data_IF_784518961768
#
_entry.id   IF_784518961768
#
_cell.length_a   1.000
_cell.length_b   1.000
_cell.length_c   1.000
_cell.angle_alpha   90.00
_cell.angle_beta   90.00
_cell.angle_gamma   90.00
#
_symmetry.space_group_name_H-M   'P 1'
#
loop_
_entity.id
_entity.type
_entity.pdbx_description
1 polymer ?
#
# COMPACT_ATOMS: atom_id res chain seq x y z
N UNK A 1 46.72 -18.30 -29.17
CA UNK A 1 46.19 -17.08 -28.28
C UNK A 1 44.65 -16.94 -29.05
N UNK A 2 44.22 -17.75 -28.13
CA UNK A 2 42.30 -18.06 -28.13
C UNK A 2 41.85 -16.76 -28.00
N UNK A 3 40.95 -16.22 -28.73
CA UNK A 3 39.43 -15.34 -28.48
C UNK A 3 38.55 -15.49 -27.86
N UNK A 4 38.27 -15.35 -26.42
CA UNK A 4 37.14 -15.40 -25.74
C UNK A 4 36.18 -14.46 -26.40
N UNK A 5 34.91 -14.66 -27.14
CA UNK A 5 33.73 -13.77 -27.45
C UNK A 5 33.26 -13.91 -25.99
N UNK A 6 33.02 -12.39 -25.24
CA UNK A 6 32.60 -12.21 -24.23
C UNK A 6 30.63 -12.19 -24.68
N UNK A 7 29.64 -13.09 -25.01
CA UNK A 7 28.31 -13.27 -24.91
C UNK A 7 27.62 -12.75 -23.56
N UNK A 8 27.37 -11.35 -23.72
CA UNK A 8 26.78 -10.35 -22.44
C UNK A 8 24.96 -11.22 -22.61
N UNK A 9 24.62 -12.16 -21.42
CA UNK A 9 23.59 -12.45 -21.08
C UNK A 9 22.50 -10.85 -20.76
N UNK A 10 21.95 -10.39 -21.93
CA UNK A 10 20.83 -9.63 -21.54
C UNK A 10 19.30 -10.20 -21.07
N UNK A 11 19.13 -10.20 -19.60
CA UNK A 11 18.44 -10.51 -19.08
C UNK A 11 17.17 -10.39 -19.26
N UNK A 12 16.34 -10.57 -19.67
CA UNK A 12 14.96 -9.43 -19.60
C UNK A 12 14.71 -8.98 -18.63
N UNK A 13 14.09 -7.56 -18.43
CA UNK A 13 13.98 -6.43 -17.10
C UNK A 13 12.54 -7.57 -16.74
N UNK A 14 12.88 -7.98 -14.97
CA UNK A 14 11.82 -8.25 -14.42
C UNK A 14 10.60 -7.01 -14.11
N UNK A 15 9.73 -7.49 -15.03
CA UNK A 15 8.48 -6.61 -14.47
C UNK A 15 7.77 -6.29 -13.47
N UNK A 16 7.59 -5.96 -12.33
CA UNK A 16 7.35 -5.85 -11.24
C UNK A 16 6.02 -6.57 -11.33
N UNK A 17 5.70 -7.68 -10.77
CA UNK A 17 4.31 -8.74 -10.87
C UNK A 17 3.67 -7.72 -10.01
N UNK A 18 2.20 -7.66 -10.47
CA UNK A 18 1.67 -7.19 -9.51
C UNK A 18 1.15 -8.29 -8.44
N UNK A 19 0.84 -7.41 -7.48
CA UNK A 19 0.43 -8.58 -5.69
C UNK A 19 -1.23 -8.74 -6.27
N UNK A 20 -1.38 -10.06 -6.34
CA UNK A 20 -2.82 -10.39 -6.23
C UNK A 20 -3.15 -10.97 -5.11
N UNK A 21 -4.62 -11.41 -5.47
CA UNK A 21 -5.51 -12.01 -4.30
C UNK A 21 -4.84 -13.42 -4.10
N UNK A 22 -4.76 -13.77 -5.32
CA UNK A 22 -4.32 -15.36 -5.25
C UNK A 22 -2.92 -15.27 -3.99
N UNK A 23 -2.16 -14.29 -3.88
CA UNK A 23 -0.79 -14.69 -3.53
C UNK A 23 -0.96 -14.20 -1.67
N UNK A 24 -2.65 -13.44 -1.57
CA UNK A 24 -3.16 -13.41 -0.33
C UNK A 24 -3.47 -14.45 0.48
N UNK A 25 -4.19 -15.51 -0.47
CA UNK A 25 -5.18 -16.95 0.67
C UNK A 25 -4.02 -17.53 1.04
N UNK A 26 -3.33 -17.54 0.37
CA UNK A 26 -2.20 -18.76 0.94
C UNK A 26 -1.16 -18.35 2.19
N UNK A 27 -1.07 -17.16 2.66
CA UNK A 27 -0.12 -16.37 3.57
C UNK A 27 -1.16 -16.34 4.78
N UNK A 28 -2.00 -15.99 4.62
CA UNK A 28 -3.24 -15.22 5.96
C UNK A 28 -4.35 -15.78 6.71
N UNK A 29 -3.85 -16.71 7.09
CA UNK A 29 -5.35 -18.08 7.38
C UNK A 29 -5.78 -17.41 8.41
N UNK A 30 -7.30 -17.25 8.21
CA UNK A 30 -8.57 -16.70 9.19
C UNK A 30 -8.73 -16.75 10.81
N UNK A 31 -7.37 -17.21 11.06
CA UNK A 31 -7.40 -17.52 12.21
C UNK A 31 -6.56 -16.64 12.88
N UNK A 32 -7.55 -15.66 13.94
CA UNK A 32 -6.68 -14.21 14.16
C UNK A 32 -6.26 -14.25 15.89
N UNK A 33 -5.39 -14.32 16.39
CA UNK A 33 -5.25 -14.15 17.59
C UNK A 33 -5.57 -14.38 19.00
N UNK A 34 -6.81 -12.89 18.48
CA UNK A 34 -7.49 -12.46 19.35
C UNK A 34 -9.16 -12.26 18.65
N UNK A 35 -10.26 -11.97 19.58
CA UNK A 35 -11.43 -11.38 18.87
C UNK A 35 -11.32 -10.22 17.97
N UNK A 36 -11.80 -9.68 17.13
CA UNK A 36 -11.80 -8.33 15.97
C UNK A 36 -10.22 -8.41 15.74
N UNK A 37 -9.02 -9.39 16.22
CA UNK A 37 -7.65 -8.78 15.30
C UNK A 37 -7.55 -9.25 13.75
N UNK A 38 -6.98 -7.79 12.98
CA UNK A 38 -6.55 -7.27 11.82
C UNK A 38 -5.44 -7.03 11.78
N UNK A 39 -5.51 -7.52 9.82
CA UNK A 39 -3.81 -7.09 9.43
C UNK A 39 -4.29 -5.96 8.66
N UNK A 40 -3.02 -5.09 7.96
CA UNK A 40 -2.98 -4.14 7.50
C UNK A 40 -1.66 -4.40 6.51
N UNK A 41 -1.67 -3.87 5.51
CA UNK A 41 -0.17 -3.32 4.88
C UNK A 41 0.51 -2.40 5.67
N UNK A 42 1.28 -2.47 6.06
CA UNK A 42 2.40 -1.22 6.82
C UNK A 42 4.01 -1.27 6.18
N UNK A 43 4.19 0.27 5.64
CA UNK A 43 5.47 0.48 5.32
C UNK A 43 5.62 2.09 5.67
N UNK A 44 6.81 2.33 5.32
CA UNK A 44 7.03 4.05 5.62
C UNK A 44 7.68 4.36 4.63
N UNK A 45 7.21 5.50 3.73
CA UNK A 45 7.92 5.89 2.51
C UNK A 45 8.39 4.78 1.73
N UNK A 46 7.81 3.81 1.32
CA UNK A 46 7.87 3.04 -0.25
C UNK A 46 8.38 4.20 -1.04
N UNK A 47 9.17 3.38 -2.03
CA UNK A 47 9.14 3.89 -3.33
C UNK A 47 7.62 4.00 -4.27
N UNK A 48 7.14 2.81 -3.90
CA UNK A 48 5.58 2.33 -4.78
C UNK A 48 4.76 1.66 -3.51
N UNK A 49 3.85 1.14 -4.68
CA UNK A 49 3.33 0.39 -3.68
C UNK A 49 3.27 -1.19 -3.81
N UNK A 50 3.87 -1.75 -4.85
CA UNK A 50 4.88 -2.97 -5.24
C UNK A 50 5.97 -3.27 -3.99
N UNK A 51 6.76 -2.41 -3.75
CA UNK A 51 7.72 -2.51 -2.66
C UNK A 51 6.86 -2.36 -1.38
N UNK A 52 5.95 -1.25 -1.00
CA UNK A 52 5.22 -1.47 0.05
C UNK A 52 4.17 -2.84 0.68
N UNK A 53 3.78 -3.77 -0.23
CA UNK A 53 3.07 -4.63 0.10
C UNK A 53 3.91 -5.18 -0.06
N UNK A 54 4.93 -6.02 -0.68
CA UNK A 54 6.22 -6.74 -0.66
C UNK A 54 6.43 -7.29 0.18
N UNK A 55 7.15 -5.90 1.10
CA UNK A 55 8.10 -6.18 2.18
C UNK A 55 7.24 -6.00 3.54
N UNK A 56 5.85 -6.06 3.09
CA UNK A 56 5.09 -5.26 4.71
C UNK A 56 5.29 -6.88 5.62
N UNK A 57 5.51 -6.64 6.71
CA UNK A 57 5.46 -7.61 7.39
C UNK A 57 4.06 -8.33 8.02
N UNK A 58 4.01 -9.36 8.14
CA UNK A 58 3.22 -10.20 8.32
C UNK A 58 2.53 -10.19 10.06
N UNK A 59 1.86 -9.26 10.45
CA UNK A 59 1.70 -9.04 11.86
C UNK A 59 0.15 -8.15 12.17
N UNK A 60 0.02 -8.74 13.05
CA UNK A 60 -1.26 -8.02 13.49
C UNK A 60 -1.48 -6.82 13.90
N UNK A 61 -2.26 -6.25 13.31
CA UNK A 61 -2.27 -4.42 14.46
C UNK A 61 -2.38 -3.96 15.37
N UNK A 62 -2.20 -2.96 16.31
CA UNK A 62 -2.17 -2.71 17.12
C UNK A 62 -4.01 -3.30 18.06
N UNK A 63 -4.03 -3.01 19.19
CA UNK A 63 -5.41 -3.43 19.76
C UNK A 63 -6.34 -1.79 19.66
N UNK A 64 -5.46 -0.94 19.82
CA UNK A 64 -5.78 0.13 19.67
C UNK A 64 -6.40 0.88 18.32
N UNK A 65 -5.90 0.42 17.19
CA UNK A 65 -6.35 0.62 15.83
C UNK A 65 -7.67 -0.22 15.34
N UNK A 66 -8.33 0.56 14.16
CA UNK A 66 -9.31 -0.60 13.59
C UNK A 66 -9.18 -0.39 12.30
N UNK A 67 -8.80 0.77 11.38
CA UNK A 67 -8.53 0.86 9.93
C UNK A 67 -7.12 0.87 9.25
N UNK A 68 -7.10 0.91 8.63
CA UNK A 68 -5.76 0.10 7.21
C UNK A 68 -5.74 1.94 6.74
N UNK A 69 -5.10 2.60 7.09
CA UNK A 69 -4.50 4.09 6.46
C UNK A 69 -3.74 3.40 5.06
N UNK A 70 -3.87 4.92 4.03
CA UNK A 70 -2.74 4.59 2.62
C UNK A 70 -2.56 6.14 2.56
N UNK A 71 -1.84 6.41 2.41
CA UNK A 71 -0.99 7.92 1.96
C UNK A 71 -0.27 7.37 0.57
N UNK A 72 -0.77 8.16 -0.60
CA UNK A 72 0.07 8.36 -1.86
C UNK A 72 0.78 9.53 -1.99
N UNK A 73 1.92 10.29 -2.14
CA UNK A 73 2.50 11.21 -2.71
C UNK A 73 2.70 10.58 -4.22
N UNK A 74 2.44 10.84 -4.99
CA UNK A 74 2.58 11.30 -6.50
C UNK A 74 2.83 11.84 -7.34
N UNK A 75 3.57 12.21 -8.60
CA UNK A 75 4.01 13.04 -9.42
C UNK A 75 2.57 13.78 -9.98
N UNK A 76 2.17 14.84 -10.21
CA UNK A 76 0.83 15.28 -11.23
C UNK A 76 0.63 14.14 -12.40
N UNK A 77 1.52 13.39 -13.06
CA UNK A 77 1.49 12.26 -13.94
C UNK A 77 0.77 11.15 -13.76
N UNK A 78 0.79 10.62 -12.56
CA UNK A 78 0.53 9.62 -11.87
C UNK A 78 1.56 8.80 -11.46
N UNK A 79 3.14 8.78 -11.65
CA UNK A 79 4.24 8.28 -11.48
C UNK A 79 4.10 8.53 -9.49
N UNK A 80 4.41 7.34 -9.04
CA UNK A 80 4.57 6.98 -7.44
C UNK A 80 5.78 7.79 -6.93
N UNK A 81 6.03 8.26 -6.10
CA UNK A 81 7.01 9.17 -5.24
C UNK A 81 7.23 8.26 -3.77
N UNK A 82 6.10 8.43 -3.33
CA UNK A 82 6.23 7.50 -1.89
C UNK A 82 4.96 7.15 -1.72
N UNK A 83 4.54 6.22 -0.80
CA UNK A 83 3.85 5.54 -0.04
C UNK A 83 4.02 4.87 1.03
N UNK A 84 3.27 5.08 2.27
CA UNK A 84 2.63 5.11 3.63
C UNK A 84 1.40 4.42 3.97
N UNK A 85 1.84 3.19 4.55
CA UNK A 85 0.66 2.65 4.82
C UNK A 85 0.90 1.97 6.70
N UNK A 86 -0.69 2.17 7.24
CA UNK A 86 -0.29 2.06 8.76
C UNK A 86 -1.60 1.56 9.56
N UNK A 87 -1.86 0.60 10.47
CA UNK A 87 -3.03 0.71 11.35
C UNK A 87 -3.23 1.95 11.76
N UNK A 88 -4.40 2.14 12.23
CA UNK A 88 -4.73 3.58 12.80
C UNK A 88 -6.19 3.51 13.58
N UNK A 89 -6.36 4.48 14.98
CA UNK A 89 -7.19 4.42 15.10
C UNK A 89 -8.25 5.69 14.19
N UNK A 90 -9.49 5.87 14.36
CA UNK A 90 -10.87 6.65 14.06
C UNK A 90 -10.16 8.18 13.32
N UNK A 91 -9.48 8.60 14.55
CA UNK A 91 -8.82 9.77 14.20
C UNK A 91 -8.20 10.27 13.28
N UNK A 92 -7.20 9.58 12.30
CA UNK A 92 -6.18 9.58 11.41
C UNK A 92 -7.00 9.18 10.11
N UNK A 93 -8.30 8.96 10.41
CA UNK A 93 -9.39 8.78 9.03
C UNK A 93 -10.18 9.55 8.62
N UNK A 94 -10.16 10.82 9.64
CA UNK A 94 -11.03 11.90 9.63
C UNK A 94 -10.46 13.11 8.48
N UNK A 95 -9.49 12.94 8.02
CA UNK A 95 -8.86 13.39 6.87
C UNK A 95 -8.49 12.62 5.65
N UNK A 96 -9.73 12.21 4.66
CA UNK A 96 -9.38 11.38 3.63
C UNK A 96 -9.47 12.35 2.31
N UNK A 97 -8.98 12.46 1.22
CA UNK A 97 -8.91 12.84 -0.03
C UNK A 97 -7.58 13.25 -0.77
N UNK A 98 -7.78 13.88 -1.48
CA UNK A 98 -6.15 14.32 -2.35
C UNK A 98 -6.09 15.53 -2.87
N UNK A 99 -4.73 15.96 -2.00
CA UNK A 99 -4.51 17.37 -2.23
C UNK A 99 -3.49 17.69 -2.86
N UNK A 100 -3.34 18.78 -4.02
CA UNK A 100 -2.20 19.54 -4.67
C UNK A 100 -0.94 19.48 -3.42
N UNK A 101 0.05 19.13 -3.71
CA UNK A 101 1.25 20.49 -3.70
C UNK A 101 2.52 21.14 -4.41
N UNK A 102 3.65 21.97 -4.06
CA UNK A 102 4.84 22.39 -4.42
C UNK A 102 3.75 22.66 -6.11
N UNK A 103 2.87 23.55 -5.97
CA UNK A 103 2.45 24.23 -7.23
C UNK A 103 2.10 23.47 -8.31
N UNK A 104 1.05 22.07 -8.10
CA UNK A 104 0.64 20.98 -8.41
C UNK A 104 1.39 20.13 -9.53
N UNK A 105 2.88 20.60 -8.49
CA UNK A 105 3.80 19.06 -9.25
C UNK A 105 3.55 17.77 -8.92
N UNK A 106 3.05 17.83 -7.81
CA UNK A 106 2.99 16.82 -6.59
C UNK A 106 1.31 17.09 -6.41
N UNK A 107 0.79 15.36 -5.97
CA UNK A 107 -0.67 15.28 -5.50
C UNK A 107 -0.48 14.06 -4.23
N UNK A 108 -0.69 14.95 -3.23
CA UNK A 108 -1.22 13.89 -2.11
C UNK A 108 -2.26 13.10 -1.76
N UNK A 109 -2.52 11.60 -1.86
CA UNK A 109 -3.73 11.02 -1.68
C UNK A 109 -3.88 10.77 -0.61
N UNK A 110 -4.89 10.48 0.33
CA UNK A 110 -5.28 9.91 1.11
C UNK A 110 -6.53 8.80 1.42
N UNK A 111 -6.66 7.50 1.95
CA UNK A 111 -7.74 7.15 1.86
C UNK A 111 -7.61 5.91 3.40
N UNK A 112 -8.76 5.55 3.74
CA UNK A 112 -9.23 4.44 4.62
C UNK A 112 -10.03 3.56 4.73
N UNK A 113 -9.77 1.99 5.33
CA UNK A 113 -10.32 1.23 4.61
C UNK A 113 -10.44 0.53 6.11
N UNK A 114 -12.20 -0.31 6.62
CA UNK A 114 -11.76 -0.79 7.50
C UNK A 114 -11.94 -2.57 7.02
N UNK A 115 -11.33 -3.60 7.59
CA UNK A 115 -10.82 -4.45 7.54
C UNK A 115 -10.17 -5.26 6.93
N UNK A 116 -9.00 -6.39 7.09
CA UNK A 116 -8.27 -7.26 7.37
C UNK A 116 -7.61 -7.42 5.86
N UNK A 117 -6.41 -6.65 5.54
CA UNK A 117 -5.80 -6.33 4.35
C UNK A 117 -6.40 -5.61 3.48
N UNK A 118 -7.34 -4.74 4.02
CA UNK A 118 -8.42 -3.92 2.89
C UNK A 118 -7.42 -3.23 2.19
N UNK A 119 -6.16 -2.48 2.90
CA UNK A 119 -5.70 -1.32 2.19
C UNK A 119 -4.39 -1.89 1.02
N UNK A 120 -4.94 -2.50 0.64
CA UNK A 120 -3.63 -3.57 -1.06
C UNK A 120 -3.80 -2.54 -2.13
N UNK A 121 -4.90 -1.42 -2.78
CA UNK A 121 -4.77 -0.83 -3.67
C UNK A 121 -4.21 0.75 -2.84
N UNK A 122 -3.68 1.54 -3.97
CA UNK A 122 -3.69 3.11 -3.26
C UNK A 122 -4.45 4.02 -4.05
N UNK A 123 -4.47 5.27 -3.25
CA UNK A 123 -5.49 5.98 -3.58
C UNK A 123 -5.00 7.05 -4.94
N UNK A 124 -5.96 7.21 -5.97
CA UNK A 124 -5.13 8.22 -7.04
C UNK A 124 -6.03 9.31 -6.99
N UNK A 125 -6.88 9.36 -6.84
CA UNK A 125 -8.21 10.57 -7.03
C UNK A 125 -8.78 10.51 -5.65
N UNK A 126 -10.03 11.53 -6.17
CA UNK A 126 -11.02 11.99 -5.61
C UNK A 126 -11.57 11.18 -5.21
N UNK A 127 -12.16 10.06 -6.16
CA UNK A 127 -12.90 8.75 -6.06
C UNK A 127 -12.65 7.67 -5.02
N UNK A 128 -11.22 7.60 -5.08
CA UNK A 128 -11.05 6.30 -4.33
C UNK A 128 -9.67 6.55 -3.02
N UNK A 129 -9.22 7.99 -2.48
CA UNK A 129 -9.17 8.62 -1.90
C UNK A 129 -10.64 9.19 -0.92
N UNK A 130 -11.10 8.25 0.32
CA UNK A 130 -12.27 8.06 0.83
C UNK A 130 -11.81 6.89 1.88
N UNK A 131 -12.71 7.60 3.13
CA UNK A 131 -12.97 6.59 4.40
C UNK A 131 -13.80 5.56 3.97
N UNK A 132 -13.73 4.63 3.19
CA UNK A 132 -14.82 2.95 3.29
C UNK A 132 -14.51 2.42 4.55
N UNK A 133 -16.19 2.66 5.28
CA UNK A 133 -16.25 1.57 6.62
C UNK A 133 -17.07 0.69 6.13
N UNK A 134 -17.54 -0.26 6.65
CA UNK A 134 -18.28 -1.41 7.28
C UNK A 134 -19.29 -1.07 7.87
N UNK A 135 -19.09 -0.06 9.44
CA UNK A 135 -19.78 0.01 10.51
C UNK A 135 -19.60 1.76 10.62
N UNK A 136 -20.57 1.94 11.14
CA UNK A 136 -21.66 3.57 12.02
C UNK A 136 -20.07 3.63 12.78
N UNK A 137 -19.92 5.41 11.98
CA UNK A 137 -18.89 5.83 12.35
C UNK A 137 -19.52 7.04 14.42
#
# INVERSE_FOLDING_TARGET
VLLLSLLGICLPAVQPKDFTVKDIVYLHPSTTPYPHGFKCFTCEKAADNYECNRWAPDVYCPRDTRYCFSQHLMKATGESVSVTKRCVPLEDCLSTGCTYVRHEEYKLCTSCCEGSICNLPLPRNSSDAVFSTLSPL
#
